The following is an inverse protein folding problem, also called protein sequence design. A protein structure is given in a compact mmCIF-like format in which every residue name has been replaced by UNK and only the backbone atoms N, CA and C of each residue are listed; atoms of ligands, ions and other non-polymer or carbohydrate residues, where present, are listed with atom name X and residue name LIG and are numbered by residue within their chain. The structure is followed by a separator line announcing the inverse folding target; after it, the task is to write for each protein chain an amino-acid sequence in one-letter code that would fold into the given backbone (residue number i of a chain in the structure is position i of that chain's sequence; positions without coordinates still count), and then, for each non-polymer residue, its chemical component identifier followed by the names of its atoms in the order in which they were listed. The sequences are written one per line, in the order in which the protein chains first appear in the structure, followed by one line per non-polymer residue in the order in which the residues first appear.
data_IF_781025729738
#
_entry.id   IF_781025729738
#
_cell.length_a   1.000
_cell.length_b   1.000
_cell.length_c   1.000
_cell.angle_alpha   90.00
_cell.angle_beta   90.00
_cell.angle_gamma   90.00
#
_symmetry.space_group_name_H-M   'P 1'
#
loop_
_entity.id
_entity.type
_entity.pdbx_description
1 polymer ?
#
# COMPACT_ATOMS: atom_id res chain seq x y z
N UNK A 1 20.39 18.56 16.80
CA UNK A 1 19.97 19.50 15.68
C UNK A 1 19.44 18.75 14.44
N UNK A 2 19.76 17.46 14.55
CA UNK A 2 18.50 16.60 13.34
C UNK A 2 17.59 16.70 13.42
N UNK A 3 17.36 16.19 14.59
CA UNK A 3 15.55 16.19 15.15
C UNK A 3 14.97 16.98 14.90
N UNK A 4 15.18 18.58 15.19
CA UNK A 4 14.68 20.16 14.95
C UNK A 4 14.15 19.87 13.81
N UNK A 5 15.71 19.66 12.76
CA UNK A 5 15.70 19.73 11.33
C UNK A 5 14.36 18.82 10.46
N UNK A 6 14.40 17.55 11.37
CA UNK A 6 13.67 16.44 10.70
C UNK A 6 11.85 17.06 10.92
N UNK A 7 11.54 17.60 12.15
CA UNK A 7 10.36 18.67 12.38
C UNK A 7 10.11 19.48 11.49
N UNK A 8 10.82 20.35 11.37
CA UNK A 8 10.65 21.90 10.31
C UNK A 8 10.13 20.80 9.08
N UNK A 9 11.38 20.31 8.32
CA UNK A 9 10.96 19.33 7.27
C UNK A 9 9.91 18.61 6.97
N UNK A 10 9.33 18.25 8.37
CA UNK A 10 8.09 17.25 8.02
C UNK A 10 6.58 17.93 8.22
N UNK A 11 7.13 18.73 9.10
CA UNK A 11 5.82 20.15 8.97
C UNK A 11 5.70 20.72 7.45
N UNK A 12 6.62 20.89 7.22
CA UNK A 12 6.78 21.76 5.45
C UNK A 12 5.81 21.01 4.79
N UNK A 13 6.32 19.54 4.78
CA UNK A 13 5.69 18.68 3.68
C UNK A 13 4.23 18.42 4.41
N UNK A 14 4.32 18.47 5.27
CA UNK A 14 2.42 18.08 5.65
C UNK A 14 1.59 19.14 5.41
N UNK A 15 2.20 20.80 5.66
CA UNK A 15 1.15 21.69 5.13
C UNK A 15 1.11 22.07 3.97
N UNK A 16 2.58 21.57 2.74
CA UNK A 16 2.48 21.29 1.30
C UNK A 16 1.29 20.01 0.85
N UNK A 17 1.06 19.21 1.92
CA UNK A 17 -0.06 18.19 1.24
C UNK A 17 -1.38 18.55 1.64
N UNK A 18 -1.79 19.43 2.57
CA UNK A 18 -3.12 19.84 2.66
C UNK A 18 -4.17 20.10 1.31
N UNK A 19 -4.09 20.86 0.57
CA UNK A 19 -4.42 20.96 -1.12
C UNK A 19 -5.06 19.28 -1.58
N UNK A 20 -4.37 18.45 -1.18
CA UNK A 20 -4.37 16.94 -2.00
C UNK A 20 -5.33 16.52 -0.50
N UNK A 21 -5.22 16.54 0.54
CA UNK A 21 -5.77 16.01 1.36
C UNK A 21 -7.33 17.06 1.23
N UNK A 22 -8.30 17.77 1.23
CA UNK A 22 -9.13 18.64 0.89
C UNK A 22 -10.07 18.01 -0.96
N UNK A 23 -9.00 17.29 -1.97
CA UNK A 23 -9.24 16.81 -3.12
C UNK A 23 -9.86 15.67 -2.95
N UNK A 24 -9.63 14.82 -1.83
CA UNK A 24 -10.06 13.44 -1.97
C UNK A 24 -11.47 13.29 -1.21
N UNK A 25 -12.23 14.29 -0.92
CA UNK A 25 -13.26 14.24 0.08
C UNK A 25 -13.30 14.32 1.80
N UNK A 26 -13.88 13.55 2.42
CA UNK A 26 -14.18 13.96 4.01
C UNK A 26 -12.23 13.36 4.73
N UNK A 27 -11.66 14.35 5.65
CA UNK A 27 -10.80 13.92 6.25
C UNK A 27 -10.57 12.19 6.50
N UNK A 28 -11.90 11.88 6.68
CA UNK A 28 -12.26 10.39 7.85
C UNK A 28 -11.54 9.41 6.61
N UNK A 29 -12.50 9.69 5.48
CA UNK A 29 -12.26 8.74 4.28
C UNK A 29 -10.82 8.88 3.58
N UNK A 30 -10.23 10.34 3.48
CA UNK A 30 -8.76 10.10 2.99
C UNK A 30 -7.63 9.52 4.33
N UNK A 31 -7.79 9.30 5.58
CA UNK A 31 -6.81 8.86 6.33
C UNK A 31 -7.38 7.16 6.06
N UNK A 32 -8.47 6.73 6.10
CA UNK A 32 -9.07 5.60 5.66
C UNK A 32 -8.29 4.94 4.74
N UNK A 33 -8.48 5.80 3.38
CA UNK A 33 -7.76 5.60 1.93
C UNK A 33 -6.45 5.64 1.92
N UNK A 34 -5.75 6.21 2.86
CA UNK A 34 -4.28 5.61 2.63
C UNK A 34 -3.85 4.60 3.87
N UNK A 35 -4.58 4.53 4.89
CA UNK A 35 -4.11 3.44 5.75
C UNK A 35 -4.39 2.17 5.03
N UNK A 36 -5.27 2.20 4.28
CA UNK A 36 -5.86 0.67 3.92
C UNK A 36 -4.78 0.27 2.74
N UNK A 37 -4.56 1.12 1.94
CA UNK A 37 -2.90 0.57 1.36
C UNK A 37 -1.82 0.37 1.81
N UNK A 38 -1.19 1.05 3.18
CA UNK A 38 -0.44 0.62 3.97
C UNK A 38 -0.34 -0.37 4.98
N UNK A 39 -1.74 -0.75 5.38
CA UNK A 39 -1.97 -1.85 6.80
C UNK A 39 -2.25 -3.19 6.21
N UNK A 40 -2.40 -3.63 5.09
CA UNK A 40 -2.62 -4.59 4.27
C UNK A 40 -0.79 -5.62 4.08
N UNK A 41 -0.29 -4.87 3.47
CA UNK A 41 1.28 -5.45 3.90
C UNK A 41 2.11 -4.78 5.03
N UNK A 42 1.77 -4.34 5.88
CA UNK A 42 2.16 -4.90 7.35
C UNK A 42 1.45 -5.90 8.12
N UNK A 43 -0.31 -6.30 7.58
CA UNK A 43 -0.46 -7.16 8.34
C UNK A 43 -0.19 -8.58 7.84
N UNK A 44 -0.05 -8.68 6.65
CA UNK A 44 0.58 -9.29 5.12
C UNK A 44 1.72 -10.00 6.21
N UNK A 45 2.59 -9.48 6.17
CA UNK A 45 4.12 -9.53 6.73
C UNK A 45 3.96 -9.94 8.50
N UNK A 46 3.50 -9.80 9.15
CA UNK A 46 3.40 -9.90 10.62
C UNK A 46 2.64 -11.04 11.17
N UNK A 47 1.70 -11.07 10.20
CA UNK A 47 0.51 -12.52 10.61
C UNK A 47 0.90 -13.67 9.81
N UNK A 48 1.86 -13.39 8.88
CA UNK A 48 2.53 -15.14 7.98
C UNK A 48 3.86 -14.88 8.78
N UNK A 49 4.83 -14.19 9.65
CA UNK A 49 5.70 -13.96 10.19
C UNK A 49 5.59 -14.70 11.70
N UNK A 50 4.38 -14.53 12.41
CA UNK A 50 4.36 -14.81 13.59
C UNK A 50 3.83 -16.58 13.27
N UNK A 51 2.47 -16.94 12.20
CA UNK A 51 1.70 -17.64 12.36
C UNK A 51 2.80 -19.08 11.12
N UNK A 52 3.40 -18.77 10.07
CA UNK A 52 3.84 -19.67 9.53
C UNK A 52 6.33 -19.13 9.47
N UNK A 53 6.48 -20.46 9.96
CA UNK A 53 7.57 -20.87 9.80
C UNK A 53 8.10 -21.20 8.21
N UNK A 54 7.27 -21.24 7.26
CA UNK A 54 7.66 -21.33 5.36
C UNK A 54 7.97 -20.31 5.37
N UNK A 55 7.67 -19.43 5.94
CA UNK A 55 7.85 -17.39 4.71
C UNK A 55 9.11 -17.11 5.37
N UNK A 56 9.87 -16.70 4.32
CA UNK A 56 11.30 -16.22 4.49
C UNK A 56 11.55 -14.69 5.07
N UNK A 57 12.36 -14.38 5.69
CA UNK A 57 12.42 -13.22 5.80
C UNK A 57 12.52 -12.55 4.81
N UNK A 58 13.20 -12.67 3.61
CA UNK A 58 13.10 -11.91 2.38
C UNK A 58 12.17 -11.61 1.53
N UNK A 59 11.19 -13.14 1.89
CA UNK A 59 9.79 -12.52 1.24
C UNK A 59 8.85 -11.51 1.82
N UNK A 60 9.26 -11.40 3.17
CA UNK A 60 8.23 -9.99 4.09
C UNK A 60 8.67 -9.42 3.55
N UNK A 61 10.59 -8.65 3.50
CA UNK A 61 11.18 -7.62 2.73
C UNK A 61 10.04 -7.30 1.91
N UNK A 62 10.31 -7.95 0.81
CA UNK A 62 9.82 -7.96 -0.59
C UNK A 62 7.80 -8.17 -1.11
N UNK A 63 7.33 -8.57 0.51
CA UNK A 63 5.93 -8.57 0.48
C UNK A 63 5.43 -6.52 0.96
N UNK A 64 6.62 -6.56 1.86
CA UNK A 64 6.38 -4.69 2.23
C UNK A 64 6.91 -3.75 0.72
N UNK A 65 8.04 -4.24 -0.05
CA UNK A 65 8.05 -2.97 -0.84
C UNK A 65 7.16 -3.06 -1.87
N UNK A 66 6.61 -4.48 -2.12
CA UNK A 66 5.42 -4.39 -3.42
C UNK A 66 4.36 -4.27 -3.19
N UNK A 67 3.78 -4.27 -1.69
CA UNK A 67 2.81 -3.84 -1.38
C UNK A 67 2.81 -1.84 -1.02
N UNK A 68 3.99 -1.97 -1.00
CA UNK A 68 3.96 -0.36 -0.92
C UNK A 68 3.87 0.30 -2.58
N UNK A 69 4.68 -0.50 -2.85
CA UNK A 69 4.57 0.17 -4.37
C UNK A 69 2.91 0.20 -4.99
N UNK A 70 2.28 -1.03 -4.83
CA UNK A 70 0.74 -1.25 -5.00
C UNK A 70 -0.02 -0.02 -4.82
N UNK A 71 0.21 0.07 -3.48
CA UNK A 71 -0.37 1.54 -2.62
C UNK A 71 -0.13 2.90 -2.92
N UNK A 72 1.45 3.00 -3.35
CA UNK A 72 1.81 4.30 -3.83
C UNK A 72 0.28 4.57 -5.49
N UNK A 73 1.08 3.57 -6.29
CA UNK A 73 0.37 3.65 -7.53
C UNK A 73 -1.23 3.94 -7.18
N UNK A 74 -1.52 3.17 -6.81
CA UNK A 74 -3.20 3.90 -6.29
C UNK A 74 -3.45 4.56 -5.51
N UNK A 75 -2.76 5.32 -4.92
CA UNK A 75 -2.85 6.70 -4.40
C UNK A 75 -2.57 7.47 -5.23
N UNK A 76 -1.70 7.52 -5.99
CA UNK A 76 -1.12 8.58 -7.24
C UNK A 76 -2.64 8.60 -8.52
N UNK A 77 -2.69 7.81 -8.47
CA UNK A 77 -4.14 7.62 -9.16
C UNK A 77 -5.66 8.12 -8.73
N UNK A 78 -5.72 7.85 -7.43
CA UNK A 78 -6.68 8.46 -6.82
C UNK A 78 -6.72 10.12 -6.63
N UNK A 79 -5.60 10.77 -6.33
CA UNK A 79 -4.54 12.48 -6.68
C UNK A 79 -4.65 12.59 -7.95
N UNK A 80 -4.69 12.03 -9.11
CA UNK A 80 -4.56 12.67 -10.37
C UNK A 80 -6.04 12.54 -10.68
N UNK A 81 -7.00 11.59 -10.59
CA UNK A 81 -8.43 11.08 -10.81
C UNK A 81 -9.57 11.88 -10.27
N UNK A 82 -9.04 12.73 -8.94
CA UNK A 82 -9.93 13.65 -8.39
C UNK A 82 -10.91 12.57 -7.81
N UNK A 83 -10.70 11.55 -7.16
CA UNK A 83 -11.99 10.67 -7.19
C UNK A 83 -12.68 9.59 -7.65
N UNK A 84 -12.45 9.50 -9.18
CA UNK A 84 -12.83 9.15 -10.29
C UNK A 84 -13.63 10.33 -11.03
N UNK A 85 -13.51 11.08 -10.94
CA UNK A 85 -13.79 12.45 -11.32
C UNK A 85 -13.52 12.79 -12.76
N UNK A 86 -12.30 12.64 -13.23
CA UNK A 86 -11.70 12.59 -14.41
C UNK A 86 -11.05 11.11 -14.82
N UNK A 87 -11.94 10.67 -15.34
CA UNK A 87 -12.00 8.80 -16.17
C UNK A 87 -10.82 9.04 -17.34
N UNK A 88 -9.75 8.58 -17.24
CA UNK A 88 -8.68 8.21 -17.47
C UNK A 88 -9.02 7.18 -18.98
N UNK A 89 -9.30 8.05 -19.81
CA UNK A 89 -9.92 7.07 -21.28
C UNK A 89 -8.87 6.42 -21.61
N UNK A 90 -8.94 5.12 -22.12
CA UNK A 90 -8.06 4.38 -23.02
C UNK A 90 -8.14 3.09 -22.20
N UNK A 91 -7.93 1.78 -23.24
CA UNK A 91 -8.08 0.77 -23.27
C UNK A 91 -7.75 -0.27 -22.18
N UNK A 92 -6.59 0.46 -21.37
CA UNK A 92 -5.63 -0.33 -20.42
C UNK A 92 -7.03 -0.19 -19.05
N UNK A 93 -7.46 1.30 -18.85
CA UNK A 93 -8.16 1.83 -18.16
C UNK A 93 -9.27 0.97 -17.98
N UNK A 94 -10.18 0.86 -18.91
CA UNK A 94 -11.26 0.39 -19.01
C UNK A 94 -11.53 -1.01 -19.08
N UNK A 95 -10.14 -1.61 -18.59
CA UNK A 95 -10.48 -3.16 -18.70
C UNK A 95 -9.55 -4.06 -17.62
N UNK A 96 -9.02 -2.20 -16.63
CA UNK A 96 -8.50 -2.29 -15.16
C UNK A 96 -9.43 -1.79 -14.43
N UNK A 97 -10.57 -1.91 -15.16
CA UNK A 97 -11.71 -0.69 -13.69
C UNK A 97 -11.95 -1.49 -12.74
N UNK A 98 -12.09 -2.62 -12.30
CA UNK A 98 -12.02 -3.44 -11.43
C UNK A 98 -10.80 -2.89 -10.15
N UNK A 99 -9.68 -2.67 -10.52
CA UNK A 99 -8.52 -2.03 -9.63
C UNK A 99 -8.82 -0.54 -9.78
N UNK A 100 -9.09 0.46 -10.10
CA UNK A 100 -9.18 1.58 -10.15
C UNK A 100 -10.06 2.76 -9.55
N UNK A 101 -12.00 1.72 -9.51
CA UNK A 101 -12.63 2.06 -9.48
C UNK A 101 -13.72 1.07 -8.24
N UNK A 102 -12.46 0.20 -8.04
CA UNK A 102 -13.24 -0.37 -6.21
C UNK A 102 -12.86 0.13 -5.25
N UNK A 103 -13.96 0.01 -4.37
CA UNK A 103 -14.01 0.57 -2.67
C UNK A 103 -12.71 0.43 -2.47
N UNK A 104 -12.00 1.55 -1.40
CA UNK A 104 -10.83 1.43 -0.95
C UNK A 104 -11.10 0.36 0.17
N UNK A 105 -12.21 -0.44 1.15
CA UNK A 105 -11.64 -1.46 1.91
C UNK A 105 -11.84 -2.78 0.85
N UNK A 106 -12.44 -3.01 -0.52
CA UNK A 106 -12.27 -3.77 -0.89
C UNK A 106 -11.36 -4.53 -1.59
N UNK A 107 -10.55 -2.76 -2.13
CA UNK A 107 -9.28 -3.39 -2.47
C UNK A 107 -8.09 -3.76 -1.31
N UNK A 108 -8.06 -3.27 -0.48
CA UNK A 108 -7.68 -3.25 1.19
C UNK A 108 -7.36 -4.88 0.98
N UNK A 109 -8.60 -5.44 1.24
CA UNK A 109 -8.70 -7.22 1.70
C UNK A 109 -7.88 -8.05 -0.21
N UNK A 110 -8.04 -7.62 -1.39
CA UNK A 110 -7.20 -8.15 -2.64
C UNK A 110 -5.90 -7.71 -2.32
N UNK A 111 -5.66 -6.47 -1.86
CA UNK A 111 -4.03 -6.60 -1.95
C UNK A 111 -3.90 -7.86 -0.96
N UNK A 112 -4.38 -7.61 0.53
CA UNK A 112 -3.83 -8.45 1.28
C UNK A 112 -4.01 -9.94 1.00
N UNK A 113 -4.84 -10.46 -0.02
CA UNK A 113 -4.61 -11.94 -0.21
C UNK A 113 -3.53 -12.09 -1.64
N UNK A 114 -3.35 -10.99 -1.95
CA UNK A 114 -2.33 -10.88 -3.02
C UNK A 114 -1.03 -10.95 -2.31
N UNK A 115 -0.64 -10.31 -1.60
CA UNK A 115 0.70 -9.99 -0.30
C UNK A 115 0.92 -11.74 -0.06
N UNK A 116 0.15 -12.34 0.37
CA UNK A 116 -0.17 -13.31 0.82
C UNK A 116 -0.07 -14.54 0.14
N UNK A 117 -0.19 -14.32 -1.15
CA UNK A 117 0.27 -15.28 -1.93
C UNK A 117 1.61 -14.85 -2.56
N UNK A 118 1.84 -13.91 -2.56
CA UNK A 118 3.01 -13.35 -3.43
C UNK A 118 3.71 -13.42 -2.21
N UNK A 119 4.33 -13.59 -0.91
CA UNK A 119 4.93 -14.17 -0.21
C UNK A 119 5.26 -15.68 -0.36
N UNK A 120 3.97 -16.11 -0.02
CA UNK A 120 4.20 -17.37 -0.44
C UNK A 120 5.22 -18.10 -1.74
N UNK A 121 4.84 -17.66 -2.59
CA UNK A 121 5.29 -17.54 -4.20
C UNK A 121 7.17 -17.56 -3.74
N UNK A 122 7.14 -16.11 -3.18
CA UNK A 122 8.53 -15.88 -3.61
C UNK A 122 9.53 -16.72 -2.43
N UNK A 123 8.46 -17.11 -1.02
CA UNK A 123 9.34 -18.07 -0.20
C UNK A 123 9.21 -19.15 -1.03
N UNK A 124 8.73 -19.87 -1.98
CA UNK A 124 9.17 -20.88 -2.57
C UNK A 124 10.74 -20.85 -3.21
N UNK A 125 10.95 -19.66 -3.59
CA UNK A 125 11.97 -19.37 -4.48
C UNK A 125 13.45 -18.86 -3.53
N UNK A 126 12.89 -18.78 -2.09
CA UNK A 126 14.15 -17.96 -1.28
C UNK A 126 14.65 -19.12 -0.44
N UNK A 127 15.55 -19.48 0.34
CA UNK A 127 16.26 -20.00 0.80
C UNK A 127 15.65 -20.17 2.00
N UNK A 128 15.21 -21.36 2.95
CA UNK A 128 14.08 -21.50 3.62
C UNK A 128 15.07 -21.04 5.29
N UNK A 129 14.12 -20.62 6.02
CA UNK A 129 14.29 -19.83 6.95
C UNK A 129 15.20 -20.97 7.98
N UNK A 130 16.90 -20.79 8.34
CA UNK A 130 17.29 -21.32 9.51
C UNK A 130 16.79 -21.23 10.39
N UNK A 131 16.39 -22.56 11.59
CA UNK A 131 15.80 -22.48 12.29
C UNK A 131 15.95 -21.92 13.97
N UNK A 132 17.27 -20.82 13.57
CA UNK A 132 17.62 -19.82 14.69
C UNK A 132 17.87 -18.33 13.82
N UNK A 133 16.54 -17.44 13.97
CA UNK A 133 16.67 -16.07 13.51
C UNK A 133 15.33 -15.53 13.53
#
# INVERSE_FOLDING_TARGET
MVGRIATVVVVILGMAWIPVMMSLGSLYDYLQGIQSLLAPAMVAVFFLGIFSKKITPKAGEWGMIVGFLIGMVRLATNVMTNTGKDVMTGAFWENTTWFWQTNWLVFEVWLLVFLIVFMFIVSCFTPKPTAKQ
#
